data_IF_222217362593
#
_entry.id   IF_222217362593
#
_cell.length_a   1.000
_cell.length_b   1.000
_cell.length_c   1.000
_cell.angle_alpha   90.00
_cell.angle_beta   90.00
_cell.angle_gamma   90.00
#
_symmetry.space_group_name_H-M   'P 1'
#
loop_
_entity.id
_entity.type
_entity.pdbx_description
1 polymer ?
#
# COMPACT_ATOMS: atom_id res chain seq x y z
N UNK A 1 -10.06 0.67 27.30
CA UNK A 1 -9.83 1.85 26.61
C UNK A 1 -8.66 2.36 25.88
N UNK A 2 -7.69 1.88 26.29
CA UNK A 2 -6.43 1.33 25.43
C UNK A 2 -6.09 0.66 24.49
N UNK A 3 -7.09 -0.05 24.66
CA UNK A 3 -7.50 -1.45 23.33
C UNK A 3 -7.88 -0.49 22.00
N UNK A 4 -9.14 0.19 22.51
CA UNK A 4 -9.30 0.59 21.20
C UNK A 4 -8.79 1.35 20.73
N UNK A 5 -8.11 2.31 21.48
CA UNK A 5 -7.08 3.62 20.87
C UNK A 5 -5.77 3.10 20.26
N UNK A 6 -5.25 1.63 20.90
CA UNK A 6 -4.61 0.64 19.98
C UNK A 6 -5.09 0.47 18.49
N UNK A 7 -6.27 0.06 18.55
CA UNK A 7 -7.30 -0.81 17.48
C UNK A 7 -7.61 0.36 16.36
N UNK A 8 -7.69 1.39 16.71
CA UNK A 8 -7.85 2.98 15.85
C UNK A 8 -6.28 3.35 14.76
N UNK A 9 -5.77 3.05 16.17
CA UNK A 9 -4.22 3.55 15.43
C UNK A 9 -3.68 2.59 14.68
N UNK A 10 -3.80 1.23 14.63
CA UNK A 10 -3.75 0.09 13.69
C UNK A 10 -4.25 0.62 12.13
N UNK A 11 -5.37 0.81 12.79
CA UNK A 11 -6.48 1.05 11.28
C UNK A 11 -5.91 2.26 10.65
N UNK A 12 -5.42 3.46 11.23
CA UNK A 12 -5.24 4.64 10.25
C UNK A 12 -3.76 4.40 9.70
N UNK A 13 -2.88 3.59 10.79
CA UNK A 13 -1.22 3.13 10.06
C UNK A 13 -1.99 2.25 8.65
N UNK A 14 -2.70 0.94 8.88
CA UNK A 14 -3.28 0.42 7.59
C UNK A 14 -3.52 1.23 6.60
N UNK A 15 -4.57 1.85 6.54
CA UNK A 15 -5.02 3.39 5.57
C UNK A 15 -3.77 3.53 4.90
N UNK A 16 -3.33 4.02 6.11
CA UNK A 16 -1.90 5.40 5.57
C UNK A 16 -1.04 3.87 4.96
N UNK A 17 -0.74 2.93 5.12
CA UNK A 17 0.66 2.07 4.31
C UNK A 17 -0.15 1.84 3.15
N UNK A 18 -1.82 1.35 2.68
CA UNK A 18 -2.16 1.52 1.53
C UNK A 18 -1.94 2.65 0.29
N UNK A 19 -2.13 3.45 1.30
CA UNK A 19 -2.04 4.97 0.63
C UNK A 19 -0.76 5.52 0.13
N UNK A 20 0.41 4.75 0.85
CA UNK A 20 1.33 4.99 0.28
C UNK A 20 1.98 4.31 -0.82
N UNK A 21 1.48 2.73 -0.51
CA UNK A 21 1.90 1.91 -1.42
C UNK A 21 1.45 2.00 -3.40
N UNK A 22 -0.11 2.66 -3.17
CA UNK A 22 -1.18 3.27 -4.18
C UNK A 22 -0.34 4.77 -4.83
N UNK A 23 0.33 5.18 -3.76
CA UNK A 23 1.29 6.90 -4.09
C UNK A 23 2.53 5.95 -4.86
N UNK A 24 2.92 5.18 -4.76
CA UNK A 24 4.36 4.48 -5.29
C UNK A 24 4.07 3.79 -6.77
N UNK A 25 3.34 3.03 -6.93
CA UNK A 25 2.57 2.26 -8.11
C UNK A 25 2.15 3.76 -8.90
N UNK A 26 0.78 4.45 -8.29
CA UNK A 26 1.01 5.76 -9.51
C UNK A 26 2.07 6.08 -9.91
N UNK A 27 2.93 6.62 -9.08
CA UNK A 27 3.90 7.29 -10.12
C UNK A 27 5.18 6.09 -10.45
N UNK A 28 5.05 5.00 -10.20
CA UNK A 28 5.62 3.99 -11.35
C UNK A 28 5.65 4.00 -12.48
N UNK A 29 3.93 4.02 -12.71
CA UNK A 29 3.32 3.81 -13.90
C UNK A 29 2.88 5.19 -14.75
N UNK A 30 2.55 6.47 -13.68
CA UNK A 30 2.72 7.87 -14.37
C UNK A 30 4.16 8.12 -15.04
N UNK A 31 5.26 7.85 -14.56
CA UNK A 31 6.37 8.04 -15.45
C UNK A 31 6.84 6.92 -16.67
N UNK A 32 6.81 5.83 -16.39
CA UNK A 32 6.80 4.81 -17.31
C UNK A 32 5.90 5.59 -18.98
N UNK A 33 5.02 5.69 -18.32
CA UNK A 33 3.29 5.99 -19.52
C UNK A 33 4.05 7.26 -19.89
N UNK A 34 4.53 8.06 -19.66
CA UNK A 34 4.82 9.86 -19.78
C UNK A 34 5.98 9.97 -21.24
N UNK A 35 5.85 10.78 -21.89
CA UNK A 35 6.09 10.91 -23.15
C UNK A 35 7.44 11.66 -23.00
N UNK A 36 8.88 11.27 -22.68
CA UNK A 36 10.17 12.24 -23.00
C UNK A 36 10.05 13.27 -23.41
N UNK A 37 9.47 13.42 -24.70
CA UNK A 37 9.89 14.72 -25.60
C UNK A 37 8.23 15.75 -25.62
N UNK A 38 7.67 15.50 -24.68
CA UNK A 38 6.52 16.41 -24.16
C UNK A 38 6.69 16.81 -22.87
N UNK A 39 7.66 16.47 -22.07
CA UNK A 39 8.28 16.61 -20.52
C UNK A 39 9.68 17.50 -21.31
N UNK A 40 10.21 16.86 -22.26
CA UNK A 40 11.27 18.20 -22.42
C UNK A 40 11.30 19.70 -22.97
N UNK A 41 10.01 19.41 -23.50
CA UNK A 41 9.23 20.37 -24.52
C UNK A 41 8.54 21.54 -23.41
N UNK A 42 8.06 20.48 -22.47
CA UNK A 42 6.94 21.70 -21.06
C UNK A 42 9.11 22.01 -20.41
N UNK A 43 9.52 21.47 -20.14
CA UNK A 43 10.56 21.91 -19.78
C UNK A 43 11.63 23.28 -20.15
N UNK A 44 11.79 23.41 -21.31
CA UNK A 44 12.04 23.99 -22.39
C UNK A 44 11.33 25.49 -22.53
N UNK A 45 9.78 25.36 -21.85
CA UNK A 45 9.30 26.29 -21.90
C UNK A 45 8.79 26.95 -20.56
N UNK A 46 10.20 26.14 -19.41
CA UNK A 46 9.88 27.27 -18.34
C UNK A 46 8.76 26.09 -17.12
N UNK A 47 8.48 24.88 -17.26
CA UNK A 47 7.59 24.52 -16.52
C UNK A 47 8.14 23.89 -15.22
N UNK A 48 8.42 24.46 -13.76
CA UNK A 48 9.26 23.55 -13.20
C UNK A 48 8.47 22.35 -12.24
N UNK A 49 7.68 21.80 -12.80
CA UNK A 49 7.08 20.16 -12.74
C UNK A 49 7.89 19.83 -13.96
N UNK A 50 7.73 20.15 -15.26
CA UNK A 50 8.43 19.48 -16.31
C UNK A 50 9.74 19.01 -16.09
N UNK A 51 10.42 20.38 -15.36
CA UNK A 51 12.05 19.79 -15.04
C UNK A 51 12.16 19.02 -14.03
N UNK A 52 11.62 18.89 -13.34
CA UNK A 52 11.58 18.34 -12.10
C UNK A 52 11.04 16.34 -12.93
N UNK A 53 9.86 15.97 -13.29
CA UNK A 53 9.90 14.90 -14.41
C UNK A 53 11.21 14.38 -15.47
N UNK A 54 11.74 15.72 -16.10
CA UNK A 54 12.82 15.41 -16.74
C UNK A 54 13.44 14.49 -16.08
N UNK A 55 14.31 15.22 -14.85
CA UNK A 55 15.52 14.46 -14.02
C UNK A 55 15.24 13.25 -13.87
N UNK A 56 13.86 13.32 -13.19
CA UNK A 56 13.65 11.24 -13.09
C UNK A 56 13.41 10.53 -14.25
N UNK A 57 13.46 10.79 -15.38
CA UNK A 57 13.56 10.88 -17.08
C UNK A 57 14.53 9.98 -17.37
N UNK A 58 15.61 10.94 -16.86
CA UNK A 58 17.29 10.90 -17.21
C UNK A 58 17.94 9.79 -16.49
N UNK A 59 17.56 9.36 -15.22
CA UNK A 59 17.40 8.08 -14.27
C UNK A 59 16.48 7.37 -14.05
N UNK A 60 15.60 6.33 -15.21
CA UNK A 60 14.39 6.36 -15.16
C UNK A 60 15.07 4.46 -14.27
N UNK A 61 15.74 4.35 -14.39
CA UNK A 61 16.34 2.61 -13.43
C UNK A 61 16.36 3.42 -11.71
N UNK A 62 17.01 4.17 -11.33
CA UNK A 62 17.19 4.67 -10.06
C UNK A 62 16.19 4.81 -9.50
N UNK A 63 15.12 5.75 -10.49
CA UNK A 63 13.80 5.94 -9.80
C UNK A 63 12.71 4.84 -9.82
N UNK A 64 12.64 3.48 -10.70
CA UNK A 64 11.92 2.71 -10.24
C UNK A 64 12.32 1.75 -9.10
N UNK A 65 13.72 1.72 -9.18
CA UNK A 65 14.11 1.12 -8.02
C UNK A 65 13.79 1.35 -6.63
N UNK A 66 13.98 2.69 -6.70
CA UNK A 66 12.91 3.35 -5.42
C UNK A 66 11.80 3.32 -5.14
N UNK A 67 11.01 3.07 -6.04
CA UNK A 67 9.59 3.03 -6.32
C UNK A 67 9.19 1.31 -5.78
N UNK A 68 9.97 0.57 -6.20
CA UNK A 68 9.96 -0.84 -5.68
C UNK A 68 10.22 -1.73 -4.60
N UNK A 69 11.46 -0.80 -3.54
CA UNK A 69 11.88 -0.77 -2.78
C UNK A 69 10.68 -0.25 -1.84
N UNK A 70 10.07 1.14 -1.97
CA UNK A 70 8.75 1.71 -1.39
C UNK A 70 7.73 1.21 -1.33
N UNK A 71 7.14 0.34 -2.56
CA UNK A 71 6.57 -0.70 -2.41
C UNK A 71 6.40 -1.81 -1.90
N UNK A 72 7.28 -2.49 -1.76
CA UNK A 72 7.82 -3.62 -0.95
C UNK A 72 7.75 -3.52 0.95
N UNK A 73 8.49 -2.36 1.17
CA UNK A 73 8.24 -1.56 2.68
C UNK A 73 6.65 -1.21 3.24
N UNK A 74 6.11 -0.70 2.56
CA UNK A 74 4.67 -0.75 2.54
C UNK A 74 3.93 -2.03 2.09
N UNK A 75 4.31 -2.84 2.05
CA UNK A 75 3.60 -4.49 1.39
C UNK A 75 4.03 -5.20 3.03
N UNK A 76 5.41 -5.00 3.36
CA UNK A 76 5.77 -6.08 4.19
C UNK A 76 5.10 -4.60 5.71
N UNK A 77 5.59 -3.61 6.22
CA UNK A 77 4.73 -3.38 7.05
C UNK A 77 2.85 -3.56 7.21
N UNK A 78 2.39 -3.96 5.86
CA UNK A 78 0.93 -3.82 6.04
C UNK A 78 0.44 -5.26 6.56
N UNK A 79 1.57 -6.07 6.31
CA UNK A 79 1.41 -7.71 6.41
C UNK A 79 1.62 -7.72 8.57
N UNK A 80 2.33 -6.83 8.97
CA UNK A 80 2.95 -6.65 10.31
C UNK A 80 1.90 -6.40 11.35
N UNK A 81 0.96 -4.70 10.45
CA UNK A 81 -0.18 -4.74 11.17
C UNK A 81 -1.44 -4.88 11.15
N UNK A 82 -1.47 -5.86 9.97
CA UNK A 82 -2.93 -5.93 9.32
C UNK A 82 -2.93 -7.74 10.17
N UNK A 83 -2.25 -8.48 10.31
CA UNK A 83 -2.28 -9.41 11.11
C UNK A 83 -3.11 -9.56 12.65
N UNK A 84 -2.27 -8.66 13.52
CA UNK A 84 -2.75 -8.50 15.31
C UNK A 84 -4.00 -7.62 14.74
N UNK A 85 -4.33 -7.03 14.04
CA UNK A 85 -5.34 -6.26 13.61
C UNK A 85 -6.93 -6.89 13.34
N UNK A 86 -6.41 -7.98 12.52
CA UNK A 86 -7.61 -8.81 12.36
C UNK A 86 -7.66 -10.09 13.23
N UNK A 87 -6.54 -10.32 13.94
CA UNK A 87 -6.96 -11.51 14.89
C UNK A 87 -7.69 -10.74 15.92
N UNK A 88 -7.73 -9.47 16.14
CA UNK A 88 -8.27 -8.89 17.66
C UNK A 88 -9.99 -8.71 16.89
N UNK A 89 -10.04 -8.49 15.46
CA UNK A 89 -11.60 -8.31 15.29
C UNK A 89 -12.44 -10.06 14.71
N UNK A 90 -11.65 -11.14 14.92
CA UNK A 90 -12.26 -12.11 14.41
C UNK A 90 -11.72 -13.07 15.81
N UNK A 91 -11.08 -12.86 16.57
CA UNK A 91 -11.27 -13.14 18.14
C UNK A 91 -12.56 -13.24 19.34
N UNK A 92 -13.07 -11.79 19.02
CA UNK A 92 -14.77 -12.59 19.43
C UNK A 92 -16.01 -13.27 18.94
N UNK A 93 -15.75 -13.99 17.32
CA UNK A 93 -16.41 -14.66 16.84
C UNK A 93 -16.50 -15.98 17.23
N UNK A 94 -15.06 -16.40 17.97
CA UNK A 94 -14.70 -17.63 18.75
C UNK A 94 -14.91 -17.91 19.94
N UNK A 95 -15.55 -17.03 20.93
CA UNK A 95 -16.09 -17.20 21.71
C UNK A 95 -16.79 -17.89 22.56
N UNK A 96 -16.86 -18.61 21.77
CA UNK A 96 -18.15 -20.03 22.26
C UNK A 96 -16.69 -21.57 22.07
N UNK A 97 -16.25 -21.27 21.64
CA UNK A 97 -14.79 -22.50 22.33
C UNK A 97 -14.49 -21.83 23.91
N UNK A 98 -13.98 -23.66 24.40
CA UNK A 98 -13.63 -23.40 25.79
C UNK A 98 -12.49 -22.70 25.99
N UNK A 99 -12.23 -22.29 27.21
CA UNK A 99 -11.55 -21.34 27.68
C UNK A 99 -9.87 -22.13 27.48
N UNK A 100 -8.78 -21.08 26.44
CA UNK A 100 -7.82 -21.81 25.92
C UNK A 100 -7.92 -22.12 24.16
N UNK A 101 -9.04 -22.22 23.85
CA UNK A 101 -9.25 -22.84 22.50
C UNK A 101 -9.83 -21.66 21.52
N UNK A 102 -10.03 -20.30 21.98
CA UNK A 102 -10.46 -19.59 20.96
C UNK A 102 -9.59 -18.50 20.53
N UNK A 103 -8.26 -18.34 21.24
CA UNK A 103 -7.22 -17.50 20.71
C UNK A 103 -6.51 -18.23 19.53
N UNK A 104 -6.29 -19.41 20.23
CA UNK A 104 -5.62 -20.36 18.79
C UNK A 104 -5.93 -20.48 17.22
N UNK A 105 -7.65 -20.80 17.90
CA UNK A 105 -8.29 -21.00 16.57
C UNK A 105 -8.62 -19.23 15.86
N UNK A 106 -8.75 -17.82 16.91
CA UNK A 106 -8.65 -16.79 16.27
C UNK A 106 -7.59 -16.77 15.09
N UNK A 107 -6.37 -17.01 15.61
CA UNK A 107 -5.26 -16.81 14.66
C UNK A 107 -5.09 -18.05 13.46
N UNK A 108 -5.30 -18.58 13.95
CA UNK A 108 -5.27 -19.54 12.47
C UNK A 108 -6.41 -19.39 11.66
N UNK A 109 -7.54 -18.58 11.84
CA UNK A 109 -8.57 -18.28 10.80
C UNK A 109 -8.06 -16.63 10.21
N UNK A 110 -7.44 -15.83 11.37
CA UNK A 110 -7.48 -14.65 10.83
C UNK A 110 -6.46 -14.75 9.90
N UNK A 111 -5.11 -15.09 10.76
CA UNK A 111 -3.75 -15.05 9.36
C UNK A 111 -4.43 -15.16 8.12
N UNK A 112 -4.70 -16.65 7.20
CA UNK A 112 -5.35 -16.11 6.11
C UNK A 112 -6.47 -15.75 5.64
N UNK A 113 -7.48 -15.39 6.72
CA UNK A 113 -8.52 -13.96 6.40
C UNK A 113 -8.01 -12.47 6.01
N UNK A 114 -6.95 -12.55 6.73
CA UNK A 114 -6.06 -11.10 6.88
C UNK A 114 -5.00 -11.04 5.85
N UNK A 115 -4.43 -11.77 5.19
CA UNK A 115 -3.60 -12.29 4.33
C UNK A 115 -4.43 -11.75 2.99
N UNK A 116 -5.60 -12.53 2.81
CA UNK A 116 -6.58 -11.93 1.27
C UNK A 116 -7.20 -11.16 1.81
N UNK A 117 -7.62 -10.48 2.66
CA UNK A 117 -7.94 -9.43 2.53
C UNK A 117 -6.97 -8.01 2.21
N UNK A 118 -6.06 -7.89 3.15
CA UNK A 118 -4.92 -7.16 3.05
C UNK A 118 -4.53 -6.93 1.46
N UNK A 119 -4.05 -8.33 1.01
CA UNK A 119 -3.76 -8.21 -0.34
C UNK A 119 -4.36 -7.92 -1.16
N UNK A 120 -5.85 -8.08 -1.47
CA UNK A 120 -7.08 -7.88 -2.26
C UNK A 120 -6.87 -5.98 -2.09
N UNK A 121 -7.30 -5.65 -0.71
CA UNK A 121 -6.54 -4.47 -0.72
C UNK A 121 -5.64 -4.00 -0.99
N UNK A 122 -4.32 -4.37 -1.17
CA UNK A 122 -3.09 -3.89 -1.69
C UNK A 122 -3.26 -3.79 -3.51
N UNK A 123 -3.36 -5.15 -3.75
CA UNK A 123 -3.62 -5.14 -5.07
C UNK A 123 -4.74 -4.47 -6.13
N UNK A 124 -6.26 -3.98 -5.14
CA UNK A 124 -6.98 -3.01 -6.34
C UNK A 124 -6.79 -1.85 -5.37
N UNK A 125 -6.71 -1.49 -4.49
CA UNK A 125 -6.21 -0.11 -4.31
C UNK A 125 -5.20 0.26 -4.64
N UNK A 126 -4.44 -0.17 -3.76
CA UNK A 126 -3.07 0.01 -4.07
C UNK A 126 -1.79 -0.34 -5.36
N UNK A 127 -2.36 -1.17 -6.19
CA UNK A 127 -2.20 -1.54 -7.53
C UNK A 127 -2.78 -1.27 -8.58
N UNK A 128 -4.01 -1.54 -9.16
CA UNK A 128 -4.76 -1.81 -10.05
C UNK A 128 -5.67 -0.23 -10.15
N UNK A 129 -6.21 0.15 -9.00
CA UNK A 129 -6.43 1.68 -8.92
C UNK A 129 -5.76 2.83 -9.76
N UNK A 130 -4.63 3.01 -8.93
CA UNK A 130 -3.45 3.77 -9.58
C UNK A 130 -3.43 3.84 -10.85
N UNK A 131 -2.93 2.15 -11.40
CA UNK A 131 -2.33 1.93 -13.24
C UNK A 131 -4.03 2.77 -13.67
N UNK A 132 -4.94 2.47 -13.45
CA UNK A 132 -6.27 2.58 -14.33
C UNK A 132 -5.99 4.21 -14.30
N UNK A 133 -5.84 4.72 -13.49
CA UNK A 133 -6.16 6.52 -13.39
C UNK A 133 -4.71 7.14 -14.09
N UNK A 134 -3.55 6.44 -13.85
CA UNK A 134 -2.39 6.77 -14.32
C UNK A 134 -2.70 6.66 -16.27
N UNK A 135 -3.68 5.44 -16.73
CA UNK A 135 -3.85 5.17 -17.97
C UNK A 135 -4.65 6.32 -19.00
N UNK A 136 -5.54 6.54 -18.45
CA UNK A 136 -6.33 7.14 -18.41
C UNK A 136 -6.15 8.74 -18.67
#
# INVERSE_FOLDING_TARGET
MDDVLSISGRLVLVLALVAANGLFVAAEFAIVTTRRARIETLAAQGNPVAAVVRRSLNDLGNFLAAAQLGITMASIGLGFVGEPLLADLIEPSFSFLPEGGSAPAAHTVAVPVAFALITAMHIVLGEQAPKVLALR
#
